data_IF_908319330225
#
_entry.id   IF_908319330225
#
_cell.length_a   1.000
_cell.length_b   1.000
_cell.length_c   1.000
_cell.angle_alpha   90.00
_cell.angle_beta   90.00
_cell.angle_gamma   90.00
#
_symmetry.space_group_name_H-M   'P 1'
#
loop_
_entity.id
_entity.type
_entity.pdbx_description
1 polymer ?
#
# COMPACT_ATOMS: atom_id res chain seq x y z
N UNK A 1 11.38 8.97 -13.62
CA UNK A 1 11.88 7.62 -13.40
C UNK A 1 13.10 7.93 -12.24
N UNK A 2 13.71 8.63 -12.17
CA UNK A 2 15.10 8.66 -11.60
C UNK A 2 15.43 8.44 -10.30
N UNK A 3 14.34 8.17 -9.32
CA UNK A 3 13.73 7.38 -7.81
C UNK A 3 13.18 6.13 -7.63
N UNK A 4 13.50 5.30 -8.84
CA UNK A 4 13.62 3.81 -8.66
C UNK A 4 12.17 3.56 -9.32
N UNK A 5 11.56 4.41 -9.97
CA UNK A 5 10.53 4.13 -10.80
C UNK A 5 10.80 3.53 -11.48
N UNK A 6 10.21 2.07 -12.06
CA UNK A 6 10.25 1.66 -13.61
C UNK A 6 9.08 1.31 -14.52
N UNK A 7 9.33 1.88 -15.51
CA UNK A 7 7.81 1.29 -16.67
C UNK A 7 8.21 -0.23 -16.74
N UNK A 8 6.85 -0.47 -17.00
CA UNK A 8 7.17 -2.09 -17.46
C UNK A 8 5.34 -1.72 -18.16
N UNK A 9 5.93 -2.96 -19.29
CA UNK A 9 4.94 -3.26 -20.53
C UNK A 9 4.46 -4.85 -19.42
N UNK A 10 2.94 -5.17 -19.76
CA UNK A 10 1.95 -6.05 -19.74
C UNK A 10 2.40 -7.35 -20.63
N UNK A 11 2.37 -7.97 -19.64
CA UNK A 11 3.14 -9.94 -20.89
C UNK A 11 1.13 -9.78 -21.28
N UNK A 12 1.38 -11.15 -21.62
CA UNK A 12 -0.07 -11.42 -22.47
C UNK A 12 -0.49 -12.27 -21.22
N UNK A 13 -0.12 -12.72 -20.90
CA UNK A 13 -0.86 -13.96 -19.09
C UNK A 13 -1.50 -12.45 -18.58
N UNK A 14 -0.08 -11.88 -18.23
CA UNK A 14 -0.90 -10.73 -17.45
C UNK A 14 -2.07 -9.49 -17.85
N UNK A 15 -2.24 -9.97 -19.09
CA UNK A 15 -3.30 -8.95 -19.96
C UNK A 15 -4.39 -9.86 -19.79
N UNK A 16 -4.48 -11.42 -20.17
CA UNK A 16 -5.94 -12.00 -19.69
C UNK A 16 -5.92 -11.91 -18.66
N UNK A 17 -5.05 -12.03 -17.70
CA UNK A 17 -5.41 -12.24 -15.82
C UNK A 17 -6.47 -11.01 -15.90
N UNK A 18 -5.66 -9.77 -16.56
CA UNK A 18 -6.46 -8.48 -15.84
C UNK A 18 -7.94 -8.58 -16.47
N UNK A 19 -8.03 -8.85 -17.77
CA UNK A 19 -9.33 -9.36 -18.54
C UNK A 19 -10.31 -9.84 -17.13
N UNK A 20 -9.89 -10.97 -16.51
CA UNK A 20 -10.35 -11.81 -16.15
C UNK A 20 -10.97 -11.58 -14.73
N UNK A 21 -9.43 -10.70 -14.06
CA UNK A 21 -9.72 -9.48 -13.26
C UNK A 21 -10.86 -8.37 -13.16
N UNK A 22 -11.13 -8.42 -14.29
CA UNK A 22 -12.12 -6.87 -14.37
C UNK A 22 -13.71 -7.58 -14.57
N UNK A 23 -13.84 -8.69 -15.22
CA UNK A 23 -15.02 -9.42 -15.09
C UNK A 23 -15.76 -9.63 -13.80
N UNK A 24 -14.40 -10.17 -13.01
CA UNK A 24 -14.72 -10.53 -11.43
C UNK A 24 -15.05 -10.06 -10.92
N UNK A 25 -14.54 -8.54 -10.50
CA UNK A 25 -14.53 -7.52 -9.37
C UNK A 25 -15.14 -6.17 -10.05
N UNK A 26 -16.56 -6.30 -9.28
CA UNK A 26 -17.19 -5.16 -10.18
C UNK A 26 -16.79 -3.57 -9.77
N UNK A 27 -16.25 -3.66 -8.83
CA UNK A 27 -15.42 -2.22 -7.53
C UNK A 27 -14.24 -1.50 -8.52
N UNK A 28 -12.93 -2.19 -8.51
CA UNK A 28 -11.94 -2.02 -8.74
C UNK A 28 -11.80 -1.89 -10.11
N UNK A 29 -11.35 -0.73 -10.89
CA UNK A 29 -11.24 0.12 -12.32
C UNK A 29 -10.73 -0.99 -13.50
N UNK A 30 -10.62 -0.94 -14.27
CA UNK A 30 -9.51 -1.56 -15.15
C UNK A 30 -8.32 -1.63 -14.53
N UNK A 31 -7.46 -0.23 -14.26
CA UNK A 31 -6.54 -0.20 -14.14
C UNK A 31 -5.95 -0.86 -12.98
N UNK A 32 -6.59 -0.55 -11.90
CA UNK A 32 -6.75 -1.79 -10.84
C UNK A 32 -6.30 -2.95 -10.78
N UNK A 33 -7.41 -3.61 -11.72
CA UNK A 33 -7.21 -5.12 -12.23
C UNK A 33 -5.97 -5.13 -12.80
N UNK A 34 -5.21 -4.34 -13.77
CA UNK A 34 -3.76 -4.49 -14.41
C UNK A 34 -2.98 -4.47 -13.19
N UNK A 35 -2.81 -3.64 -12.30
CA UNK A 35 -2.08 -3.57 -11.37
C UNK A 35 -2.04 -4.53 -10.43
N UNK A 36 -3.23 -5.15 -10.44
CA UNK A 36 -3.42 -6.32 -9.42
C UNK A 36 -3.17 -7.96 -10.39
N UNK A 37 -3.17 -8.26 -11.28
CA UNK A 37 -2.51 -8.80 -12.77
C UNK A 37 -0.90 -8.96 -12.05
N UNK A 38 -0.92 -7.84 -12.63
CA UNK A 38 0.39 -7.73 -12.67
C UNK A 38 1.41 -8.37 -11.36
N UNK A 39 0.72 -7.50 -10.08
CA UNK A 39 1.25 -8.40 -8.93
C UNK A 39 1.29 -10.01 -8.05
N UNK A 40 0.01 -10.43 -9.06
CA UNK A 40 -0.24 -11.84 -8.77
C UNK A 40 1.18 -12.44 -9.92
N UNK A 41 1.25 -11.96 -10.76
CA UNK A 41 1.94 -13.13 -11.83
C UNK A 41 3.70 -12.70 -11.51
N UNK A 42 3.97 -11.71 -11.09
CA UNK A 42 5.01 -11.99 -10.80
C UNK A 42 5.84 -12.07 -9.16
N UNK A 43 4.71 -11.99 -8.40
CA UNK A 43 4.33 -12.03 -7.02
C UNK A 43 5.47 -11.10 -6.09
N UNK A 44 4.30 -9.73 -6.35
CA UNK A 44 5.25 -8.20 -6.12
C UNK A 44 4.11 -7.82 -5.06
N UNK A 45 4.23 -6.89 -4.32
CA UNK A 45 3.40 -6.35 -3.62
C UNK A 45 3.06 -5.39 -3.84
N UNK A 46 1.35 -5.36 -3.42
CA UNK A 46 0.75 -4.23 -4.70
C UNK A 46 0.73 -2.99 -3.34
N UNK A 47 1.35 -2.04 -3.74
CA UNK A 47 0.76 -0.75 -3.08
C UNK A 47 -0.27 0.40 -3.46
N UNK A 48 -1.33 0.09 -2.33
CA UNK A 48 -2.47 0.66 -2.72
C UNK A 48 -3.33 0.63 -1.25
N UNK A 49 -3.97 2.14 -1.10
CA UNK A 49 -5.05 2.22 -0.31
C UNK A 49 -6.30 2.22 -0.31
N UNK A 50 -6.69 1.86 -1.31
CA UNK A 50 -8.21 1.22 -1.94
C UNK A 50 -8.96 0.20 -1.63
N UNK A 51 -9.71 0.51 -1.02
CA UNK A 51 -10.60 -0.54 -0.37
C UNK A 51 -11.52 -1.59 -1.02
N UNK A 52 -11.84 -1.45 -1.99
CA UNK A 52 -12.14 -2.39 -3.17
C UNK A 52 -11.08 -3.44 -3.59
N UNK A 53 -10.05 -2.30 -3.77
CA UNK A 53 -8.64 -3.30 -4.46
C UNK A 53 -7.35 -4.27 -3.46
N UNK A 54 -7.78 -3.89 -2.12
CA UNK A 54 -7.36 -4.70 -1.24
C UNK A 54 -8.11 -5.75 -0.76
N UNK A 55 -9.25 -6.02 -1.02
CA UNK A 55 -10.27 -7.16 -0.96
C UNK A 55 -9.73 -7.60 -1.85
N UNK A 56 -9.88 -7.30 -3.01
CA UNK A 56 -9.54 -8.22 -4.21
C UNK A 56 -8.17 -8.96 -4.10
N UNK A 57 -7.15 -8.36 -4.17
CA UNK A 57 -5.74 -8.47 -3.78
C UNK A 57 -5.56 -9.77 -2.88
N UNK A 58 -6.27 -9.42 -1.70
CA UNK A 58 -6.51 -10.55 -0.62
C UNK A 58 -7.15 -11.80 -0.93
N UNK A 59 -8.34 -11.83 -1.72
CA UNK A 59 -8.73 -12.72 -2.05
C UNK A 59 -7.91 -13.67 -3.77
N UNK A 60 -7.11 -12.71 -4.49
CA UNK A 60 -6.11 -13.43 -4.88
C UNK A 60 -4.49 -13.37 -4.41
N UNK A 61 -4.72 -13.79 -2.92
CA UNK A 61 -3.23 -14.35 -2.53
C UNK A 61 -2.23 -13.11 -2.57
N UNK A 62 -2.91 -11.97 -3.18
CA UNK A 62 -1.58 -10.59 -3.56
C UNK A 62 -1.37 -10.23 -2.00
N UNK A 63 0.15 -10.07 -1.75
CA UNK A 63 0.49 -8.82 -0.37
C UNK A 63 -0.27 -7.14 -0.45
N UNK A 64 -0.23 -6.75 -0.22
CA UNK A 64 -0.79 -5.12 0.03
C UNK A 64 -0.26 -4.40 1.25
N UNK A 65 0.20 -3.27 0.77
CA UNK A 65 0.44 -2.54 1.97
C UNK A 65 0.40 -0.83 1.60
N UNK A 66 -0.09 -0.52 2.51
CA UNK A 66 -0.76 0.88 2.64
C UNK A 66 0.59 1.89 2.91
N UNK A 67 0.16 3.14 3.28
CA UNK A 67 0.98 4.34 3.24
C UNK A 67 1.26 3.96 5.10
N UNK A 68 0.63 3.59 5.72
CA UNK A 68 1.27 3.14 7.48
C UNK A 68 2.66 2.05 6.99
N UNK A 69 2.33 1.24 5.91
CA UNK A 69 3.40 -0.30 5.85
C UNK A 69 4.49 0.74 5.43
N UNK A 70 4.39 1.31 4.34
CA UNK A 70 5.55 2.16 3.95
C UNK A 70 6.73 2.61 4.98
N UNK A 71 5.77 3.75 5.68
CA UNK A 71 6.46 4.31 6.84
C UNK A 71 7.30 3.63 7.88
N UNK A 72 6.73 2.37 7.68
CA UNK A 72 7.25 1.24 8.72
C UNK A 72 8.51 0.78 8.29
N UNK A 73 8.51 0.77 6.63
CA UNK A 73 9.23 0.26 5.85
C UNK A 73 10.95 0.95 6.22
N UNK A 74 10.53 2.52 6.21
CA UNK A 74 11.31 3.07 5.73
C UNK A 74 12.07 3.19 7.61
N UNK A 75 11.12 3.02 8.59
CA UNK A 75 11.52 2.81 10.22
C UNK A 75 12.52 1.82 10.21
N UNK A 76 11.93 0.53 9.81
CA UNK A 76 12.52 -0.51 9.98
C UNK A 76 14.21 -0.38 9.39
N UNK A 77 14.26 -0.25 8.30
CA UNK A 77 15.20 -0.05 7.03
C UNK A 77 16.22 0.81 7.52
N UNK A 78 15.91 2.12 8.84
CA UNK A 78 17.25 3.00 9.02
C UNK A 78 17.23 3.93 8.26
N UNK A 79 15.96 4.34 7.41
CA UNK A 79 16.42 5.22 6.34
C UNK A 79 15.47 6.82 7.62
N UNK A 80 14.85 6.65 7.90
CA UNK A 80 14.53 7.77 9.01
C UNK A 80 14.45 7.45 10.34
N UNK A 81 14.93 8.16 11.91
CA UNK A 81 15.16 7.94 12.97
C UNK A 81 13.63 8.00 14.01
N UNK A 82 13.59 7.72 15.15
CA UNK A 82 12.21 7.25 16.04
C UNK A 82 11.99 8.51 15.83
N UNK A 83 12.31 9.70 16.15
CA UNK A 83 11.55 11.32 15.95
C UNK A 83 10.89 11.29 14.39
N UNK A 84 11.60 11.48 13.49
CA UNK A 84 11.17 11.50 12.21
C UNK A 84 9.79 10.76 11.80
N UNK A 85 10.07 9.58 12.52
CA UNK A 85 8.82 8.32 12.50
C UNK A 85 7.58 8.68 12.80
N UNK A 86 7.93 9.28 14.77
CA UNK A 86 6.89 9.82 15.48
C UNK A 86 6.21 11.37 15.19
N UNK A 87 7.22 12.25 14.25
CA UNK A 87 6.25 13.18 13.53
C UNK A 87 5.58 12.90 12.35
N UNK A 88 5.73 12.26 11.55
CA UNK A 88 5.34 11.53 10.81
C UNK A 88 4.12 10.75 11.23
N UNK A 89 3.80 9.91 11.85
CA UNK A 89 2.69 9.73 12.59
C UNK A 89 1.80 10.64 13.20
N UNK A 90 2.37 11.81 14.25
CA UNK A 90 1.66 12.81 14.80
C UNK A 90 0.93 13.71 13.27
N UNK A 91 2.05 13.98 12.62
CA UNK A 91 1.61 14.73 11.17
C UNK A 91 -0.14 14.13 10.62
N UNK A 92 -0.16 12.54 10.27
CA UNK A 92 -1.22 11.66 10.05
C UNK A 92 -2.15 11.72 10.61
N UNK A 93 -2.17 11.65 12.18
CA UNK A 93 -2.97 11.73 13.22
C UNK A 93 -3.85 12.79 13.48
N UNK A 94 -3.19 13.93 13.41
CA UNK A 94 -3.82 15.50 13.02
C UNK A 94 -4.69 15.85 11.58
N UNK A 95 -4.12 15.33 10.99
CA UNK A 95 -5.00 15.39 9.09
C UNK A 95 -5.71 14.56 9.05
N UNK A 96 -6.21 13.16 10.11
CA UNK A 96 -6.99 12.33 10.20
C UNK A 96 -8.45 12.59 9.99
N UNK A 97 -9.19 12.11 9.54
CA UNK A 97 -10.93 12.56 9.39
C UNK A 97 -10.65 13.49 8.03
N UNK A 98 -9.94 14.03 7.62
CA UNK A 98 -9.85 14.90 6.56
C UNK A 98 -9.45 14.62 4.92
N UNK A 99 -8.86 14.86 4.83
CA UNK A 99 -7.64 14.64 3.50
C UNK A 99 -7.21 14.00 3.66
N UNK A 100 -6.94 12.88 5.03
CA UNK A 100 -5.99 11.98 5.15
C UNK A 100 -7.41 10.88 5.87
N UNK A 101 -7.47 9.59 5.57
CA UNK A 101 -8.25 8.60 5.98
C UNK A 101 -7.29 7.25 6.24
N UNK A 102 -6.86 7.42 7.49
CA UNK A 102 -6.36 5.95 8.04
C UNK A 102 -7.03 5.41 8.83
N UNK A 103 -6.47 4.53 9.20
CA UNK A 103 -6.81 3.51 10.69
C UNK A 103 -6.20 4.18 11.77
N UNK A 104 -7.04 4.60 12.50
CA UNK A 104 -6.51 5.58 13.58
C UNK A 104 -6.32 4.96 14.66
N UNK A 105 -6.32 4.04 15.17
CA UNK A 105 -5.87 3.24 16.25
C UNK A 105 -4.21 2.68 15.90
N UNK A 106 -4.24 2.18 14.58
CA UNK A 106 -3.00 1.56 13.46
C UNK A 106 -1.91 2.09 14.17
N UNK A 107 -2.10 4.04 14.20
CA UNK A 107 -1.19 4.93 13.67
C UNK A 107 -0.67 5.43 15.66
N UNK A 108 -1.93 5.14 16.70
CA UNK A 108 -1.63 5.82 17.50
C UNK A 108 -1.01 4.16 18.30
N UNK A 109 -1.01 3.14 18.12
CA UNK A 109 -0.16 2.09 18.57
C UNK A 109 1.23 2.71 18.27
N UNK A 110 1.58 2.67 16.87
CA UNK A 110 3.02 2.87 16.84
C UNK A 110 3.58 4.20 16.88
N UNK A 111 2.95 5.23 17.45
CA UNK A 111 3.44 6.20 17.94
C UNK A 111 3.85 6.22 19.38
N UNK A 112 3.02 5.54 20.24
CA UNK A 112 3.10 4.48 21.75
C UNK A 112 4.08 3.71 21.67
N UNK A 113 4.65 3.01 20.77
CA UNK A 113 5.51 2.33 20.50
C UNK A 113 7.17 3.05 20.53
N UNK A 114 7.45 3.90 19.58
CA UNK A 114 8.23 4.45 19.69
C UNK A 114 8.73 5.57 20.32
N UNK A 115 8.01 5.99 21.37
CA UNK A 115 7.61 6.99 22.77
C UNK A 115 8.40 6.63 23.52
N UNK A 116 7.96 4.94 23.91
CA UNK A 116 8.68 3.78 24.83
C UNK A 116 10.07 3.20 24.92
N UNK A 117 10.51 3.96 23.36
CA UNK A 117 12.26 3.39 23.08
C UNK A 117 13.70 4.53 23.21
N UNK A 118 12.49 5.41 23.38
CA UNK A 118 13.03 7.07 23.55
C UNK A 118 13.19 7.24 25.52
#
# INVERSE_FOLDING_TARGET
LQLGLQKTELTEEEFYLAEALTAKYTKPSVYDCIALAIAKVRGLTLLTGDGPLRKAAATEGVNVMGTIGILDQLHNGKYIEDEEYAECIQRLIDKNGGKVRLPKYELEIRLQRVRKND
#
